data_IF_389411808225
#
_entry.id   IF_389411808225
#
_cell.length_a   1.000
_cell.length_b   1.000
_cell.length_c   1.000
_cell.angle_alpha   90.00
_cell.angle_beta   90.00
_cell.angle_gamma   90.00
#
_symmetry.space_group_name_H-M   'P 1'
#
loop_
_entity.id
_entity.type
_entity.pdbx_description
1 polymer ?
#
# COMPACT_ATOMS: atom_id res chain seq x y z
N UNK A 1 -71.39 -39.72 3.65
CA UNK A 1 -70.97 -38.26 3.45
C UNK A 1 -69.92 -37.97 4.04
N UNK A 2 -70.15 -37.69 5.33
CA UNK A 2 -69.67 -36.39 5.92
C UNK A 2 -68.53 -37.21 7.01
N UNK A 3 -67.89 -38.18 7.03
CA UNK A 3 -66.96 -39.22 7.61
C UNK A 3 -65.49 -38.43 6.40
N UNK A 4 -65.91 -38.86 5.13
CA UNK A 4 -65.04 -38.46 4.22
C UNK A 4 -64.44 -37.02 3.82
N UNK A 5 -65.11 -36.07 4.16
CA UNK A 5 -64.81 -34.46 4.26
C UNK A 5 -64.43 -34.32 5.50
N UNK A 6 -64.52 -34.82 6.90
CA UNK A 6 -63.46 -35.05 7.80
C UNK A 6 -62.23 -35.65 7.12
N UNK A 7 -61.99 -36.50 6.83
CA UNK A 7 -60.46 -37.19 6.90
C UNK A 7 -59.54 -36.17 5.95
N UNK A 8 -60.16 -35.95 4.89
CA UNK A 8 -59.80 -34.64 3.37
C UNK A 8 -59.47 -33.30 4.35
N UNK A 9 -60.44 -32.93 5.30
CA UNK A 9 -59.81 -31.48 6.02
C UNK A 9 -58.44 -31.74 7.25
N UNK A 10 -58.37 -32.80 7.92
CA UNK A 10 -57.50 -33.71 8.30
C UNK A 10 -55.90 -33.55 7.73
N UNK A 11 -56.13 -34.62 6.37
CA UNK A 11 -55.15 -34.82 5.76
C UNK A 11 -54.75 -33.05 4.80
N UNK A 12 -55.57 -32.05 4.72
CA UNK A 12 -54.93 -30.63 4.21
C UNK A 12 -54.54 -29.98 5.92
N UNK A 13 -54.62 -29.92 6.84
CA UNK A 13 -54.33 -29.49 8.17
C UNK A 13 -52.94 -30.43 8.39
N UNK A 14 -52.33 -30.96 8.30
CA UNK A 14 -51.26 -31.99 8.19
C UNK A 14 -50.36 -31.56 7.55
N UNK A 15 -50.87 -31.04 5.52
CA UNK A 15 -49.81 -30.61 5.05
C UNK A 15 -49.22 -28.98 4.68
N UNK A 16 -49.96 -28.65 5.83
CA UNK A 16 -49.57 -27.31 5.99
C UNK A 16 -49.26 -26.56 6.96
N UNK A 17 -49.18 -27.36 8.10
CA UNK A 17 -48.09 -27.83 9.32
C UNK A 17 -47.06 -28.01 9.26
N UNK A 18 -46.25 -27.99 8.36
CA UNK A 18 -45.01 -28.72 7.63
C UNK A 18 -43.45 -27.64 7.03
N UNK A 19 -44.46 -26.33 7.17
CA UNK A 19 -43.72 -25.30 6.68
C UNK A 19 -43.00 -25.05 8.05
N UNK A 20 -41.68 -25.94 8.09
CA UNK A 20 -40.22 -25.59 8.94
C UNK A 20 -40.31 -24.25 7.88
N UNK A 21 -40.61 -22.99 9.34
CA UNK A 21 -39.87 -21.67 8.92
C UNK A 21 -38.44 -22.10 9.14
N UNK A 22 -37.94 -21.66 8.20
CA UNK A 22 -36.20 -21.51 8.34
C UNK A 22 -35.90 -19.58 8.73
N UNK A 23 -36.39 -19.95 9.93
CA UNK A 23 -36.22 -18.23 10.50
C UNK A 23 -34.52 -18.15 10.03
N UNK A 24 -34.45 -17.39 9.38
CA UNK A 24 -32.96 -16.63 9.31
C UNK A 24 -32.78 -15.65 10.47
N UNK A 25 -31.24 -16.66 11.49
CA UNK A 25 -30.78 -16.20 12.21
C UNK A 25 -29.62 -14.79 12.01
N UNK A 26 -29.87 -14.23 12.24
CA UNK A 26 -28.51 -12.96 12.69
C UNK A 26 -27.53 -13.68 13.41
N UNK A 27 -26.22 -14.08 13.42
CA UNK A 27 -25.68 -13.70 14.43
C UNK A 27 -24.35 -13.10 13.96
N UNK A 28 -23.97 -12.72 15.02
CA UNK A 28 -22.88 -11.59 15.32
C UNK A 28 -21.57 -12.52 15.06
N UNK A 29 -20.72 -12.14 14.05
CA UNK A 29 -19.20 -12.64 13.46
C UNK A 29 -18.01 -11.54 14.34
N UNK A 30 -16.90 -12.62 14.68
CA UNK A 30 -15.81 -11.40 14.97
C UNK A 30 -15.15 -10.94 13.47
N UNK A 31 -14.48 -9.79 13.68
CA UNK A 31 -13.95 -9.05 12.19
C UNK A 31 -12.81 -10.04 12.15
N UNK A 32 -12.69 -9.87 10.77
CA UNK A 32 -11.12 -10.58 10.36
C UNK A 32 -10.26 -9.64 10.15
N UNK A 33 -8.89 -9.64 9.72
CA UNK A 33 -8.13 -8.46 9.17
C UNK A 33 -8.56 -8.31 7.91
N UNK A 34 -9.01 -8.84 7.02
CA UNK A 34 -9.92 -8.49 5.60
C UNK A 34 -11.29 -7.16 5.91
N UNK A 35 -11.86 -7.63 6.67
CA UNK A 35 -13.06 -6.77 6.95
C UNK A 35 -12.48 -5.14 7.35
N UNK A 36 -11.46 -5.02 8.37
CA UNK A 36 -11.11 -3.71 8.16
C UNK A 36 -10.21 -2.56 7.03
N UNK A 37 -9.53 -3.89 5.91
CA UNK A 37 -8.98 -3.42 4.72
C UNK A 37 -9.52 -2.41 4.00
N UNK A 38 -11.33 -2.17 4.06
CA UNK A 38 -11.96 -1.23 3.16
C UNK A 38 -12.48 0.09 3.86
N UNK A 39 -12.05 -0.18 5.17
CA UNK A 39 -12.15 0.68 6.23
C UNK A 39 -11.00 1.48 6.20
N UNK A 40 -9.59 0.81 6.09
CA UNK A 40 -8.37 1.61 6.19
C UNK A 40 -8.51 2.61 4.57
N UNK A 41 -9.01 1.61 3.51
CA UNK A 41 -8.91 2.55 2.03
C UNK A 41 -9.62 3.45 2.19
N UNK A 42 -10.47 3.57 2.64
CA UNK A 42 -11.60 4.57 2.76
C UNK A 42 -11.38 6.12 3.86
N UNK A 43 -10.66 5.94 4.47
CA UNK A 43 -9.45 6.83 5.14
C UNK A 43 -8.39 7.43 4.82
N UNK A 44 -8.32 6.43 3.13
CA UNK A 44 -7.09 6.89 2.11
C UNK A 44 -5.32 6.44 2.71
N UNK A 45 -6.07 5.36 3.74
CA UNK A 45 -4.49 4.42 3.67
C UNK A 45 -4.28 3.91 2.16
N UNK A 46 -3.01 3.81 1.25
CA UNK A 46 -2.88 2.96 0.14
C UNK A 46 -1.03 2.59 0.89
N UNK A 47 -1.02 1.24 0.42
CA UNK A 47 -0.11 0.74 -0.02
C UNK A 47 0.39 -0.36 -1.06
N UNK A 48 1.67 -0.26 -1.03
CA UNK A 48 2.28 -1.14 -2.36
C UNK A 48 3.08 -1.81 -2.03
N UNK A 49 2.85 -3.36 -2.41
CA UNK A 49 3.93 -3.84 -2.54
C UNK A 49 4.47 -5.11 -3.72
N UNK A 50 5.89 -4.86 -3.21
CA UNK A 50 6.67 -5.51 -4.37
C UNK A 50 7.53 -6.57 -3.70
N UNK A 51 7.24 -7.95 -4.38
CA UNK A 51 8.78 -9.04 -4.38
C UNK A 51 9.75 -8.99 -4.90
N UNK A 52 10.60 -9.05 -4.07
CA UNK A 52 12.04 -8.83 -4.25
C UNK A 52 12.77 -10.11 -3.90
N UNK A 53 12.46 -11.72 -3.87
CA UNK A 53 12.22 -12.79 -3.24
C UNK A 53 13.76 -12.98 -4.39
N UNK A 54 13.15 -12.48 -5.10
CA UNK A 54 14.86 -13.08 -6.11
C UNK A 54 16.11 -12.45 -5.71
N UNK A 55 16.36 -11.80 -4.83
CA UNK A 55 17.16 -11.02 -3.88
C UNK A 55 17.88 -12.30 -2.93
N UNK A 56 16.75 -12.78 -2.75
CA UNK A 56 17.01 -13.38 -1.41
C UNK A 56 18.68 -14.50 -1.25
N UNK A 57 19.27 -14.68 -2.11
CA UNK A 57 20.31 -15.82 -2.25
C UNK A 57 21.56 -14.65 -1.43
N UNK A 58 21.71 -13.88 -1.76
CA UNK A 58 22.76 -12.37 -1.40
C UNK A 58 22.39 -11.54 -0.76
N UNK A 59 23.42 -10.43 -0.41
CA UNK A 59 23.17 -9.35 0.46
C UNK A 59 23.18 -8.29 -0.16
N UNK A 60 21.85 -7.91 -0.34
CA UNK A 60 21.52 -6.13 -0.90
C UNK A 60 21.17 -5.14 -0.37
N UNK A 61 21.56 -4.01 -0.61
CA UNK A 61 21.30 -2.71 -0.14
C UNK A 61 19.81 -2.32 -1.07
N UNK A 62 19.15 -1.84 0.09
CA UNK A 62 18.01 -1.10 -1.57
C UNK A 62 17.70 0.35 -0.64
N UNK A 63 18.45 1.04 -1.79
CA UNK A 63 18.32 2.60 -1.47
C UNK A 63 16.87 3.11 -1.45
N UNK A 64 15.48 3.38 -1.32
CA UNK A 64 14.71 3.97 -1.04
C UNK A 64 15.23 5.63 -2.04
N UNK A 65 14.48 5.80 -2.82
CA UNK A 65 14.93 7.17 -3.26
C UNK A 65 13.47 8.26 -3.48
N UNK A 66 13.42 8.79 -3.18
CA UNK A 66 12.52 9.86 -3.14
C UNK A 66 12.74 11.25 -3.94
N UNK A 67 11.89 11.61 -5.09
CA UNK A 67 12.28 12.54 -5.70
C UNK A 67 11.25 13.74 -5.93
N UNK A 68 11.25 14.73 -5.65
CA UNK A 68 9.65 15.56 -5.63
C UNK A 68 10.12 16.68 -7.03
N UNK A 69 8.98 17.05 -7.26
CA UNK A 69 8.69 17.64 -8.93
C UNK A 69 7.72 18.88 -8.79
N UNK A 70 8.28 19.93 -9.12
CA UNK A 70 7.10 20.94 -9.37
C UNK A 70 7.31 21.65 -10.66
N UNK A 71 5.96 21.37 -11.46
CA UNK A 71 6.19 22.07 -12.60
C UNK A 71 6.83 21.14 -13.27
N UNK A 72 6.73 19.56 -13.08
CA UNK A 72 8.05 19.20 -14.15
C UNK A 72 9.17 19.31 -13.86
N UNK A 73 9.60 20.32 -13.28
CA UNK A 73 11.43 20.50 -12.29
C UNK A 73 11.87 19.59 -11.32
N UNK A 74 12.63 18.95 -10.76
CA UNK A 74 12.70 18.24 -10.20
C UNK A 74 13.62 19.41 -9.14
N UNK A 75 13.47 18.85 -7.54
CA UNK A 75 13.74 20.21 -6.64
C UNK A 75 14.63 19.73 -5.56
N UNK A 76 16.11 19.91 -6.00
CA UNK A 76 17.54 19.59 -5.61
C UNK A 76 17.03 19.78 -3.87
N UNK A 77 16.36 19.91 -3.11
CA UNK A 77 16.24 20.09 -1.85
C UNK A 77 15.25 18.71 -1.33
N UNK A 78 14.34 18.48 -2.26
CA UNK A 78 13.04 17.73 -1.96
C UNK A 78 13.68 16.06 -2.08
N UNK A 79 14.88 16.07 -2.56
CA UNK A 79 14.52 14.45 -2.34
C UNK A 79 15.31 14.03 -1.23
N UNK A 80 15.26 12.40 -0.86
CA UNK A 80 16.33 11.84 0.21
C UNK A 80 16.32 10.30 -0.03
N UNK A 81 17.39 9.90 0.38
CA UNK A 81 17.70 8.53 0.47
C UNK A 81 17.50 7.58 1.55
N UNK A 82 17.43 6.72 1.82
CA UNK A 82 17.20 5.53 2.83
C UNK A 82 17.39 4.26 2.26
N UNK A 83 18.60 3.90 3.21
CA UNK A 83 19.20 2.38 2.69
C UNK A 83 18.78 1.75 3.74
N UNK A 84 18.44 0.60 3.17
CA UNK A 84 17.81 -0.75 3.98
C UNK A 84 18.63 -1.84 3.57
N UNK A 85 19.44 -2.68 4.62
CA UNK A 85 19.89 -4.11 3.96
C UNK A 85 18.62 -5.25 3.85
N UNK A 86 18.64 -6.06 2.44
CA UNK A 86 17.50 -7.23 2.35
C UNK A 86 17.67 -8.57 3.74
N UNK A 87 18.97 -8.37 4.36
CA UNK A 87 19.45 -9.13 5.22
C UNK A 87 19.77 -8.35 6.65
N UNK A 88 19.18 -9.07 7.52
CA UNK A 88 20.16 -8.81 9.00
C UNK A 88 20.89 -10.05 9.23
N UNK A 89 22.18 -9.75 9.37
CA UNK A 89 23.20 -10.91 9.67
C UNK A 89 23.15 -10.87 11.45
N UNK A 90 23.60 -12.54 12.01
CA UNK A 90 23.14 -12.50 13.56
C UNK A 90 24.42 -12.10 14.16
N UNK A 91 25.68 -12.00 13.46
CA UNK A 91 27.12 -11.06 13.83
C UNK A 91 26.99 -10.01 13.84
N UNK A 92 26.38 -9.34 13.34
CA UNK A 92 25.79 -7.83 13.53
C UNK A 92 25.21 -7.71 14.93
N UNK A 93 25.20 -8.63 15.28
CA UNK A 93 24.75 -8.54 17.59
C UNK A 93 25.95 -8.96 18.11
N UNK A 94 25.78 -7.78 19.16
CA UNK A 94 26.66 -8.26 19.93
C UNK A 94 26.59 -10.10 20.69
N UNK A 95 27.24 -10.90 21.14
CA UNK A 95 27.54 -12.06 21.87
C UNK A 95 26.18 -12.03 23.12
N UNK A 96 25.70 -11.34 23.49
CA UNK A 96 24.51 -11.44 24.32
C UNK A 96 23.16 -11.20 24.06
N UNK A 97 23.56 -10.76 22.59
CA UNK A 97 22.17 -10.49 22.07
C UNK A 97 22.03 -11.66 21.56
N UNK A 98 22.85 -12.07 20.76
CA UNK A 98 22.52 -13.51 19.91
C UNK A 98 22.61 -14.48 20.89
N UNK A 99 22.94 -14.70 21.92
CA UNK A 99 22.51 -15.51 23.28
C UNK A 99 20.98 -15.67 23.51
N UNK A 100 20.44 -14.16 23.83
CA UNK A 100 19.02 -13.86 23.74
C UNK A 100 17.99 -14.41 22.94
N UNK A 101 18.89 -14.35 21.81
CA UNK A 101 18.05 -14.23 20.21
C UNK A 101 17.45 -15.98 20.67
N UNK A 102 18.47 -16.79 20.63
CA UNK A 102 18.30 -18.29 21.09
C UNK A 102 17.69 -18.79 21.84
N UNK A 103 17.92 -17.90 23.38
CA UNK A 103 17.29 -18.67 24.44
C UNK A 103 15.71 -18.09 24.63
N UNK A 104 15.43 -17.07 23.82
CA UNK A 104 14.06 -16.61 23.85
C UNK A 104 13.21 -17.85 22.36
N UNK A 105 13.90 -18.45 21.77
CA UNK A 105 13.68 -19.57 20.67
C UNK A 105 12.73 -18.11 19.31
N UNK A 106 14.05 -16.87 19.48
CA UNK A 106 12.98 -16.51 18.02
C UNK A 106 13.48 -17.15 16.71
N UNK A 107 12.54 -16.90 15.77
CA UNK A 107 12.70 -17.60 14.66
C UNK A 107 13.75 -16.90 13.85
N UNK A 108 14.97 -18.10 13.47
CA UNK A 108 15.79 -17.26 12.55
C UNK A 108 15.73 -17.94 11.25
N UNK A 109 15.60 -16.85 10.00
CA UNK A 109 15.66 -17.43 8.69
C UNK A 109 15.96 -18.19 8.09
N UNK A 110 17.62 -17.60 8.25
CA UNK A 110 19.04 -19.32 7.44
C UNK A 110 19.58 -19.46 8.55
N UNK A 111 19.79 -19.83 9.56
CA UNK A 111 20.24 -20.05 10.82
C UNK A 111 22.41 -20.25 10.57
N UNK A 112 21.84 -21.69 9.62
CA UNK A 112 23.02 -21.90 8.50
C UNK A 112 24.05 -21.06 7.65
N UNK A 113 23.35 -19.79 7.73
CA UNK A 113 23.96 -19.02 6.69
C UNK A 113 24.34 -18.18 8.20
N UNK A 114 23.85 -17.99 9.02
CA UNK A 114 23.93 -16.45 9.62
C UNK A 114 22.56 -15.67 9.45
N UNK A 115 21.64 -15.50 8.79
CA UNK A 115 21.30 -15.02 8.58
C UNK A 115 19.61 -14.50 9.60
N UNK A 116 20.02 -13.47 10.63
CA UNK A 116 18.81 -13.29 11.50
C UNK A 116 17.47 -12.84 10.93
N UNK A 117 17.41 -12.15 9.82
CA UNK A 117 16.68 -11.29 9.06
C UNK A 117 16.76 -11.33 7.86
N UNK A 118 15.73 -11.54 6.66
CA UNK A 118 15.57 -12.20 5.56
C UNK A 118 14.46 -11.28 5.15
N UNK A 119 14.13 -10.10 4.04
CA UNK A 119 13.13 -9.45 3.01
C UNK A 119 13.17 -9.94 1.71
N UNK A 120 11.98 -10.73 1.91
CA UNK A 120 11.46 -10.85 0.72
C UNK A 120 10.23 -9.70 -0.33
N UNK A 121 10.24 -8.68 0.56
CA UNK A 121 9.09 -8.26 -0.04
C UNK A 121 10.05 -6.40 0.64
N UNK A 122 9.50 -5.71 -0.30
CA UNK A 122 9.09 -4.08 0.06
C UNK A 122 7.82 -3.62 0.00
N UNK A 123 7.92 -2.52 0.82
CA UNK A 123 6.38 -1.88 1.10
C UNK A 123 6.04 -0.77 0.82
N UNK A 124 5.82 0.75 0.23
CA UNK A 124 5.52 1.65 -0.02
C UNK A 124 4.32 2.21 0.58
N UNK A 125 3.76 2.55 1.85
CA UNK A 125 2.71 2.99 2.20
C UNK A 125 2.76 4.45 2.22
N UNK A 126 1.37 4.84 2.20
CA UNK A 126 0.99 6.23 2.24
C UNK A 126 -0.08 6.46 3.27
N UNK A 127 0.02 7.29 4.26
CA UNK A 127 -0.73 7.16 5.87
C UNK A 127 -1.63 8.54 5.64
N UNK A 128 -2.82 8.75 6.34
CA UNK A 128 -3.18 10.12 6.55
C UNK A 128 -2.43 10.94 7.30
N UNK A 129 -2.20 12.32 6.99
CA UNK A 129 -2.28 13.09 8.20
C UNK A 129 -3.64 13.52 8.66
N UNK A 130 -3.68 14.10 9.98
CA UNK A 130 -4.34 15.20 10.66
C UNK A 130 -4.35 16.68 9.51
N UNK A 131 -3.25 16.67 9.13
CA UNK A 131 -3.13 18.36 8.43
C UNK A 131 -2.67 17.71 6.98
N UNK A 132 -3.75 18.68 6.14
CA UNK A 132 -4.10 18.39 4.66
C UNK A 132 -2.68 18.75 4.01
N UNK A 133 -2.20 19.71 3.97
CA UNK A 133 -0.93 19.91 3.91
C UNK A 133 0.53 19.11 3.78
N UNK A 134 -0.08 17.89 4.68
CA UNK A 134 1.21 16.82 4.77
C UNK A 134 0.16 15.51 4.24
N UNK A 135 1.33 14.45 4.11
CA UNK A 135 0.97 13.14 4.15
C UNK A 135 2.38 11.83 4.13
N UNK A 136 2.11 11.24 5.13
CA UNK A 136 3.17 10.26 5.95
C UNK A 136 3.29 8.99 4.76
N UNK A 137 4.73 9.38 4.57
CA UNK A 137 5.13 8.02 3.24
C UNK A 137 5.97 6.90 4.78
N UNK A 138 5.66 5.58 4.18
CA UNK A 138 6.21 4.55 5.22
C UNK A 138 6.61 3.68 4.24
N UNK A 139 8.27 3.33 4.49
CA UNK A 139 9.03 2.36 3.87
C UNK A 139 9.45 1.81 4.01
N UNK A 140 9.16 0.08 4.06
CA UNK A 140 10.26 -0.73 4.62
C UNK A 140 10.14 -1.55 3.36
N UNK A 141 11.46 -2.89 4.48
CA UNK A 141 11.84 -3.90 3.86
C UNK A 141 11.36 -4.83 5.27
N UNK A 142 9.87 -6.21 4.92
CA UNK A 142 9.76 -6.45 5.68
C UNK A 142 9.91 -7.10 6.90
N UNK A 143 11.10 -7.07 7.05
CA UNK A 143 11.66 -7.84 8.49
C UNK A 143 12.57 -7.28 8.83
N UNK A 144 13.33 -6.83 8.08
CA UNK A 144 14.83 -6.11 8.48
C UNK A 144 15.19 -4.39 8.87
N UNK A 145 13.67 -3.64 8.23
CA UNK A 145 13.98 -2.72 8.68
C UNK A 145 12.67 -2.00 8.10
N UNK A 146 12.35 -0.02 8.60
CA UNK A 146 11.24 0.30 7.94
C UNK A 146 11.80 1.98 8.43
N UNK A 147 11.12 2.93 7.63
CA UNK A 147 11.27 4.32 7.69
C UNK A 147 9.85 5.18 7.25
N UNK A 148 9.73 6.37 8.23
CA UNK A 148 8.53 6.99 8.09
C UNK A 148 8.99 8.57 7.79
N UNK A 149 8.23 9.71 7.25
CA UNK A 149 8.44 10.86 6.93
C UNK A 149 7.32 11.66 5.60
N UNK A 150 7.11 12.73 6.83
CA UNK A 150 6.14 13.50 5.99
C UNK A 150 6.57 13.97 4.61
N UNK A 151 5.69 14.10 3.48
CA UNK A 151 5.20 14.24 2.35
C UNK A 151 4.82 15.80 2.52
N UNK A 152 5.23 16.79 1.90
CA UNK A 152 4.69 17.94 1.37
C UNK A 152 3.09 17.96 0.64
N UNK A 153 2.57 18.56 0.74
CA UNK A 153 1.27 18.80 -0.13
C UNK A 153 0.84 20.22 -0.46
N UNK A 154 1.02 20.50 -1.46
CA UNK A 154 0.40 22.10 -1.88
C UNK A 154 -0.93 21.77 -2.39
N UNK A 155 -1.24 23.20 -2.03
CA UNK A 155 -3.10 23.66 -2.17
C UNK A 155 -3.46 23.87 -4.03
N UNK A 156 -4.21 23.46 -4.46
CA UNK A 156 -4.69 23.62 -6.04
C UNK A 156 -5.42 24.81 -5.89
N UNK A 157 -4.99 25.88 -5.83
CA UNK A 157 -5.67 27.03 -6.09
C UNK A 157 -6.38 27.12 -7.56
N UNK A 158 -7.69 27.24 -6.77
CA UNK A 158 -9.57 27.70 -8.07
C UNK A 158 -9.60 28.95 -8.13
N UNK A 159 -10.10 29.45 -9.60
CA UNK A 159 -10.46 30.85 -9.48
C UNK A 159 -10.91 31.44 -8.55
N UNK A 160 -11.73 30.97 -7.72
CA UNK A 160 -12.66 31.42 -6.62
C UNK A 160 -11.87 31.89 -5.28
N UNK A 161 -10.32 31.49 -5.38
CA UNK A 161 -9.59 31.72 -4.34
C UNK A 161 -10.02 30.33 -3.31
N UNK A 162 -10.59 29.14 -3.89
CA UNK A 162 -10.64 28.41 -3.20
C UNK A 162 -9.86 27.18 -2.81
N UNK A 163 -8.62 26.46 -1.94
CA UNK A 163 -7.34 25.94 -2.02
C UNK A 163 -7.61 24.09 -1.49
N UNK A 164 -7.49 23.58 -2.23
CA UNK A 164 -7.90 22.01 -2.04
C UNK A 164 -6.67 21.02 -2.25
N UNK A 165 -5.98 20.29 -1.34
CA UNK A 165 -5.43 19.48 -0.88
C UNK A 165 -5.31 17.89 -1.70
N UNK A 166 -5.91 17.83 -3.13
CA UNK A 166 -6.18 16.49 -3.32
C UNK A 166 -4.99 16.26 -4.32
N UNK A 167 -4.54 14.58 -3.86
CA UNK A 167 -3.23 14.07 -4.15
C UNK A 167 -3.87 12.76 -4.72
N UNK A 168 -3.37 12.06 -5.47
CA UNK A 168 -3.66 10.55 -5.73
C UNK A 168 -2.37 10.04 -6.44
N UNK A 169 -2.19 8.54 -6.01
CA UNK A 169 -1.17 7.69 -6.82
C UNK A 169 -1.35 6.98 -7.63
N UNK A 170 -0.29 6.68 -8.98
CA UNK A 170 -0.31 6.14 -9.88
C UNK A 170 1.27 5.09 -9.78
N UNK A 171 1.05 3.81 -9.93
CA UNK A 171 1.82 2.94 -10.56
C UNK A 171 2.77 2.97 -11.39
N UNK A 172 3.96 2.99 -11.39
CA UNK A 172 4.70 3.14 -12.78
C UNK A 172 4.76 1.50 -13.28
N UNK A 173 4.69 0.94 -14.34
CA UNK A 173 5.07 -0.28 -15.25
C UNK A 173 6.47 -0.15 -14.78
N UNK A 174 6.60 -1.77 -14.25
CA UNK A 174 7.97 -2.27 -14.05
C UNK A 174 8.36 -3.16 -15.03
N UNK A 175 9.19 -2.77 -15.30
CA UNK A 175 10.12 -3.24 -16.72
C UNK A 175 11.48 -4.06 -15.80
N UNK A 176 12.47 -4.91 -16.76
CA UNK A 176 13.62 -5.36 -16.07
C UNK A 176 14.73 -4.36 -15.83
N UNK A 177 15.29 -4.59 -14.60
CA UNK A 177 16.21 -3.42 -14.76
C UNK A 177 17.80 -3.44 -14.47
N UNK A 178 18.87 -3.23 -14.27
CA UNK A 178 19.65 -3.79 -13.61
C UNK A 178 20.51 -2.89 -12.02
N UNK A 179 21.02 -4.14 -11.74
CA UNK A 179 21.85 -2.78 -10.08
C UNK A 179 22.32 -1.75 -10.46
N UNK A 180 21.59 -1.24 -9.17
CA UNK A 180 22.50 0.32 -9.82
C UNK A 180 21.19 1.47 -10.53
N UNK A 181 20.70 0.75 -10.66
CA UNK A 181 19.30 1.33 -11.60
C UNK A 181 18.51 2.12 -10.68
N UNK A 182 17.63 3.34 -11.15
CA UNK A 182 16.57 3.74 -10.29
C UNK A 182 15.64 3.04 -10.80
N UNK A 183 14.86 2.43 -10.12
CA UNK A 183 13.29 2.18 -10.82
C UNK A 183 12.44 2.54 -9.92
N UNK A 184 11.50 3.74 -10.85
CA UNK A 184 10.72 4.15 -10.08
C UNK A 184 8.78 3.01 -9.80
N UNK A 185 8.69 3.40 -8.91
CA UNK A 185 7.76 2.21 -8.16
C UNK A 185 6.23 3.11 -8.22
N UNK A 186 6.07 4.29 -7.42
CA UNK A 186 4.81 4.92 -7.28
C UNK A 186 5.12 6.00 -7.43
N UNK A 187 3.95 6.91 -8.53
CA UNK A 187 4.22 8.68 -8.27
C UNK A 187 3.06 8.96 -7.30
N UNK A 188 3.43 9.49 -6.67
CA UNK A 188 2.33 10.67 -5.12
C UNK A 188 1.87 11.88 -6.19
N UNK A 189 0.89 12.15 -6.52
CA UNK A 189 0.72 13.51 -7.41
C UNK A 189 -0.49 14.30 -6.81
N UNK A 190 -0.46 15.86 -7.16
CA UNK A 190 -1.63 16.26 -6.86
C UNK A 190 -2.46 16.33 -7.93
N UNK A 191 -3.93 16.96 -7.93
CA UNK A 191 -5.04 16.97 -8.98
C UNK A 191 -4.12 18.22 -9.35
N UNK A 192 -4.81 19.10 -11.13
CA UNK A 192 -5.00 20.23 -11.45
C UNK A 192 -6.09 20.65 -11.74
N UNK A 193 -6.01 21.83 -11.73
CA UNK A 193 -7.26 22.67 -12.12
C UNK A 193 -7.27 22.83 -13.47
N UNK A 194 -8.65 22.84 -14.49
CA UNK A 194 -8.37 22.68 -15.89
C UNK A 194 -9.42 24.04 -15.87
N UNK A 195 -8.82 25.02 -16.48
CA UNK A 195 -9.55 25.83 -16.63
C UNK A 195 -10.92 25.78 -17.93
N UNK A 196 -10.52 25.11 -19.11
CA UNK A 196 -11.51 24.98 -20.07
C UNK A 196 -12.69 24.37 -19.50
N UNK A 197 -12.35 23.22 -18.53
CA UNK A 197 -13.26 22.53 -17.99
C UNK A 197 -14.10 22.86 -17.04
N UNK A 198 -13.64 24.10 -16.44
CA UNK A 198 -13.91 24.36 -14.95
C UNK A 198 -13.84 23.66 -13.75
N UNK A 199 -13.03 22.84 -13.77
CA UNK A 199 -12.82 21.70 -12.37
C UNK A 199 -11.66 21.25 -12.34
N UNK A 200 -11.68 20.64 -11.17
CA UNK A 200 -10.27 19.99 -10.96
C UNK A 200 -10.22 18.98 -11.32
N UNK A 201 -9.24 18.36 -12.18
CA UNK A 201 -8.76 16.92 -12.38
C UNK A 201 -7.99 16.11 -12.00
N UNK A 202 -8.07 15.20 -12.07
CA UNK A 202 -6.75 13.70 -11.80
C UNK A 202 -7.20 12.66 -13.19
N UNK A 203 -8.21 12.61 -14.36
CA UNK A 203 -7.64 11.59 -14.83
C UNK A 203 -6.96 11.65 -15.96
N UNK A 204 -6.46 10.79 -16.39
CA UNK A 204 -5.35 10.11 -17.40
C UNK A 204 -5.16 8.92 -17.12
N UNK A 205 -3.54 8.73 -18.01
CA UNK A 205 -3.22 7.60 -17.57
C UNK A 205 -2.76 7.28 -16.28
N UNK A 206 -3.08 5.92 -15.43
CA UNK A 206 -3.39 5.09 -14.58
C UNK A 206 -2.35 4.99 -13.82
N UNK A 207 -1.04 3.95 -15.34
CA UNK A 207 -0.37 3.91 -15.01
C UNK A 207 0.84 4.48 -15.81
N UNK A 208 2.03 4.94 -15.11
CA UNK A 208 3.14 5.59 -15.41
C UNK A 208 4.41 4.76 -16.12
N UNK A 209 4.68 5.30 -17.55
CA UNK A 209 5.78 4.90 -18.55
C UNK A 209 7.16 5.08 -17.63
N UNK A 210 8.14 3.67 -17.15
CA UNK A 210 9.23 4.41 -16.21
C UNK A 210 10.14 5.38 -16.60
N UNK A 211 9.77 5.73 -18.62
CA UNK A 211 10.79 6.78 -18.88
C UNK A 211 10.33 7.99 -18.79
N UNK A 212 9.18 8.67 -17.82
CA UNK A 212 8.46 9.17 -17.87
C UNK A 212 7.78 10.25 -18.76
N UNK A 213 7.71 9.50 -20.18
CA UNK A 213 7.18 9.58 -21.36
C UNK A 213 5.74 10.29 -20.91
N UNK A 214 4.96 9.60 -20.33
CA UNK A 214 3.64 10.14 -19.80
C UNK A 214 2.85 10.85 -19.78
N UNK A 215 2.59 11.77 -20.73
CA UNK A 215 1.64 12.68 -21.23
C UNK A 215 1.21 13.19 -19.81
N UNK A 216 0.69 12.65 -19.00
CA UNK A 216 -0.46 13.36 -17.49
C UNK A 216 0.69 13.88 -17.22
N UNK A 217 2.19 13.92 -16.91
CA UNK A 217 2.92 14.45 -16.19
C UNK A 217 3.12 15.74 -16.93
N UNK A 218 2.62 16.43 -17.64
CA UNK A 218 2.71 17.56 -18.29
C UNK A 218 1.59 18.72 -17.28
N UNK A 219 0.99 17.83 -17.14
CA UNK A 219 -0.63 18.46 -16.11
C UNK A 219 -0.48 18.56 -14.76
N UNK A 220 0.56 17.76 -14.01
CA UNK A 220 0.64 17.12 -12.66
C UNK A 220 1.54 18.15 -12.17
N UNK A 221 1.18 19.75 -11.18
CA UNK A 221 1.64 21.00 -10.76
C UNK A 221 2.83 20.49 -9.66
N UNK A 222 2.64 19.50 -9.03
CA UNK A 222 3.49 18.98 -7.74
C UNK A 222 3.42 17.50 -7.92
N UNK A 223 4.73 16.57 -7.51
CA UNK A 223 4.44 15.14 -7.12
C UNK A 223 5.75 14.57 -6.75
N UNK A 224 5.73 13.47 -6.27
CA UNK A 224 6.86 12.54 -6.07
C UNK A 224 6.76 11.48 -6.74
N UNK A 225 8.16 10.81 -6.95
CA UNK A 225 8.07 9.62 -7.33
C UNK A 225 8.79 9.79 -6.52
N UNK A 226 8.30 7.88 -5.93
CA UNK A 226 9.01 7.21 -4.97
C UNK A 226 9.54 5.93 -6.01
N UNK A 227 10.76 5.33 -5.49
CA UNK A 227 11.30 4.54 -6.05
C UNK A 227 12.52 3.92 -5.46
N UNK A 228 13.04 3.18 -5.66
CA UNK A 228 14.26 1.69 -5.38
C UNK A 228 15.55 2.02 -6.55
N UNK A 229 16.65 1.70 -5.88
CA UNK A 229 18.11 1.30 -6.11
C UNK A 229 18.38 -0.12 -5.69
N UNK A 230 19.15 -0.57 -6.24
CA UNK A 230 19.42 -2.24 -5.73
C UNK A 230 20.45 -2.67 -5.82
N UNK A 231 21.56 -2.17 -4.97
CA UNK A 231 22.83 -2.57 -4.93
C UNK A 231 23.57 -3.71 -4.31
N UNK A 232 24.81 -4.51 -4.30
CA UNK A 232 25.62 -5.15 -3.56
C UNK A 232 26.33 -4.30 -3.00
#
# INVERSE_FOLDING_TARGET
>A
MVMKKLFLALAVAVLLGNSESHAQQLRSSTPVADDYIPLLQNYGFELFKFDISSFAEDTYNVTFVIKEYKDNVEVESGGFDIIISNRVMLSEFSIEEQQRVKDCNIEIDAPEDGVFRLSKDLSIGLVPSPCDSLRFLSLALSRTGEARMPLKRYPICQPDGTAEYSYTTRPFTINTFQLGEFIPLVLYGSFWWDNDAGCTRCCGESVIAPDFSSEILKYIPHYYIIGVEINK
#
